data_IF_070182712328
#
_entry.id   IF_070182712328
#
_cell.length_a   1.000
_cell.length_b   1.000
_cell.length_c   1.000
_cell.angle_alpha   90.00
_cell.angle_beta   90.00
_cell.angle_gamma   90.00
#
_symmetry.space_group_name_H-M   'P 1'
#
loop_
_entity.id
_entity.type
_entity.pdbx_description
1 polymer ?
#
# COMPACT_ATOMS: atom_id res chain seq x y z
N UNK A 1 -12.22 32.56 -11.40
CA UNK A 1 -11.90 30.81 -10.81
C UNK A 1 -11.54 30.62 -9.62
N UNK A 2 -12.44 29.92 -8.75
CA UNK A 2 -12.20 29.86 -7.69
C UNK A 2 -11.77 28.35 -7.19
N UNK A 3 -10.40 28.01 -6.96
CA UNK A 3 -10.04 26.99 -7.26
C UNK A 3 -9.72 26.50 -5.84
N UNK A 4 -9.42 25.30 -5.07
CA UNK A 4 -9.69 24.77 -3.77
C UNK A 4 -8.13 23.66 -3.98
N UNK A 5 -7.17 23.35 -3.63
CA UNK A 5 -6.53 22.34 -3.75
C UNK A 5 -5.79 21.67 -2.31
N UNK A 6 -5.83 20.45 -2.57
CA UNK A 6 -6.28 19.81 -0.81
C UNK A 6 -4.76 18.89 -0.98
N UNK A 7 -4.25 18.52 -0.16
CA UNK A 7 -3.04 17.83 -0.15
C UNK A 7 -2.90 17.82 0.98
N UNK A 8 -1.23 16.50 1.52
CA UNK A 8 -0.89 16.04 2.20
C UNK A 8 0.65 16.36 2.35
N UNK A 9 1.52 16.96 3.20
CA UNK A 9 2.82 17.54 3.70
C UNK A 9 3.59 16.61 3.10
N UNK A 10 4.36 16.75 2.29
CA UNK A 10 5.24 15.85 1.51
C UNK A 10 4.91 15.43 0.04
N UNK A 11 3.73 15.73 -0.73
CA UNK A 11 3.43 15.45 -2.10
C UNK A 11 3.46 16.52 -3.13
N UNK A 12 4.18 17.53 -2.56
CA UNK A 12 4.54 18.71 -3.50
C UNK A 12 3.30 19.64 -3.62
N UNK A 13 2.28 20.02 -3.54
CA UNK A 13 1.62 20.85 -3.49
C UNK A 13 2.07 22.40 -3.87
N UNK A 14 2.76 22.62 -3.52
CA UNK A 14 3.65 24.33 -3.96
C UNK A 14 3.89 24.12 -5.45
N UNK A 15 4.80 22.87 -5.65
CA UNK A 15 4.99 22.70 -7.19
C UNK A 15 4.05 23.09 -8.22
N UNK A 16 2.83 22.19 -7.61
CA UNK A 16 1.47 21.96 -8.26
C UNK A 16 1.00 23.36 -8.69
N UNK A 17 0.81 24.00 -7.77
CA UNK A 17 0.38 25.54 -7.60
C UNK A 17 1.11 26.27 -8.17
N UNK A 18 2.50 26.03 -8.22
CA UNK A 18 3.24 27.35 -9.42
C UNK A 18 3.01 26.68 -10.59
N UNK A 19 3.02 25.61 -11.41
CA UNK A 19 2.71 24.93 -12.48
C UNK A 19 1.39 25.59 -13.28
N UNK A 20 0.02 25.69 -12.40
CA UNK A 20 -1.00 26.56 -12.45
C UNK A 20 -0.95 27.87 -12.78
N UNK A 21 -0.20 28.24 -11.81
CA UNK A 21 -0.23 29.96 -11.87
C UNK A 21 0.44 30.42 -12.76
N UNK A 22 1.88 30.18 -13.23
CA UNK A 22 2.85 30.07 -14.42
C UNK A 22 2.04 29.84 -15.88
N UNK A 23 1.06 28.69 -15.82
CA UNK A 23 0.38 28.26 -16.75
C UNK A 23 -0.55 29.35 -17.22
N UNK A 24 -1.36 29.73 -16.34
CA UNK A 24 -2.30 30.72 -16.60
C UNK A 24 -1.62 32.20 -16.60
N UNK A 25 -0.45 32.86 -16.18
CA UNK A 25 -0.16 34.07 -16.53
C UNK A 25 0.73 33.94 -18.27
N UNK A 26 1.10 32.80 -18.28
CA UNK A 26 1.44 32.72 -19.89
C UNK A 26 0.13 32.35 -21.00
N UNK A 27 -0.90 33.11 -20.55
CA UNK A 27 -2.12 33.11 -21.24
C UNK A 27 -2.88 34.26 -20.76
N UNK A 28 -2.06 35.13 -19.95
CA UNK A 28 -2.65 36.71 -19.72
C UNK A 28 -3.77 36.94 -18.34
N UNK A 29 -4.07 35.86 -17.77
CA UNK A 29 -4.53 35.40 -16.72
C UNK A 29 -3.48 36.27 -15.36
N UNK A 30 -4.46 36.44 -14.77
CA UNK A 30 -3.76 37.34 -13.07
C UNK A 30 -4.18 36.18 -12.08
N UNK A 31 -3.52 34.77 -11.53
CA UNK A 31 -3.62 33.99 -10.49
C UNK A 31 -3.35 35.00 -9.49
N UNK A 32 -4.01 34.50 -7.99
CA UNK A 32 -4.17 34.91 -6.81
C UNK A 32 -4.13 33.51 -5.56
N UNK A 33 -3.14 33.56 -5.17
CA UNK A 33 -2.84 32.47 -4.62
C UNK A 33 -2.58 33.00 -3.08
N UNK A 34 -3.08 31.96 -2.47
CA UNK A 34 -2.98 31.86 -0.75
C UNK A 34 -2.84 30.36 -0.57
N UNK A 35 -1.76 29.94 0.17
CA UNK A 35 -1.17 28.86 0.87
C UNK A 35 -1.08 29.33 2.14
N UNK A 36 -2.39 27.95 3.15
CA UNK A 36 -2.06 27.45 4.29
C UNK A 36 -1.81 26.46 4.17
N UNK A 37 0.10 26.54 5.16
CA UNK A 37 0.44 25.31 5.46
C UNK A 37 0.02 25.06 7.07
N UNK A 38 0.06 23.53 6.83
CA UNK A 38 -0.47 22.90 7.95
C UNK A 38 0.76 22.95 9.38
N UNK A 39 0.98 23.33 10.13
CA UNK A 39 1.49 23.61 11.23
C UNK A 39 2.38 22.24 11.53
N UNK A 40 1.94 21.15 10.77
CA UNK A 40 2.84 19.48 10.83
C UNK A 40 3.55 19.58 9.63
N UNK A 41 4.94 19.18 10.31
CA UNK A 41 5.93 18.95 8.92
C UNK A 41 6.21 17.43 8.15
N UNK A 42 5.38 16.85 8.59
CA UNK A 42 5.10 15.56 7.86
C UNK A 42 3.59 14.81 7.70
N UNK A 43 2.61 14.82 6.89
CA UNK A 43 1.43 14.14 7.20
C UNK A 43 -0.06 15.14 7.51
N UNK A 44 0.55 16.14 7.50
CA UNK A 44 -0.36 17.21 7.86
C UNK A 44 -1.28 18.07 6.66
N UNK A 45 -2.41 18.09 6.95
CA UNK A 45 -3.66 18.89 5.57
C UNK A 45 -2.58 20.00 5.15
N UNK A 46 -2.61 19.95 3.78
CA UNK A 46 -2.22 21.28 3.35
C UNK A 46 -3.17 21.91 2.71
N UNK A 47 -3.49 23.10 2.49
CA UNK A 47 -4.67 23.68 1.50
C UNK A 47 -3.73 24.59 0.67
N UNK A 48 -4.21 24.93 -0.67
CA UNK A 48 -4.35 25.91 -1.28
C UNK A 48 -5.36 26.58 -2.20
N UNK A 49 -5.73 27.79 -2.00
CA UNK A 49 -6.46 28.70 -2.44
C UNK A 49 -5.86 29.54 -3.41
N UNK A 50 -6.51 29.24 -4.75
CA UNK A 50 -6.08 30.05 -5.57
C UNK A 50 -7.37 30.76 -7.02
N UNK A 51 -7.52 31.79 -6.98
CA UNK A 51 -8.66 32.92 -7.86
C UNK A 51 -7.51 33.34 -8.98
N UNK A 52 -8.48 32.15 -9.98
CA UNK A 52 -7.70 32.87 -11.29
C UNK A 52 -8.71 33.53 -12.00
N UNK A 53 -8.41 35.18 -12.28
CA UNK A 53 -9.37 35.89 -13.32
C UNK A 53 -8.48 37.02 -14.38
N UNK A 54 -9.40 37.07 -15.28
CA UNK A 54 -9.25 38.07 -16.09
C UNK A 54 -8.56 39.26 -16.12
N UNK A 55 -7.42 39.89 -17.18
CA UNK A 55 -6.48 41.11 -16.85
C UNK A 55 -7.45 42.04 -16.44
N UNK A 56 -6.68 43.11 -15.58
CA UNK A 56 -8.45 44.13 -14.91
C UNK A 56 -9.15 43.88 -14.01
N UNK A 57 -9.37 42.83 -13.52
CA UNK A 57 -10.54 42.84 -12.63
C UNK A 57 -9.94 42.45 -11.24
N UNK A 58 -10.69 43.23 -10.09
CA UNK A 58 -10.19 43.61 -8.54
C UNK A 58 -10.98 42.34 -7.87
N UNK A 59 -9.97 41.91 -6.93
CA UNK A 59 -9.83 40.62 -6.27
C UNK A 59 -11.00 40.93 -4.95
N UNK A 60 -11.86 40.15 -4.29
CA UNK A 60 -12.42 40.91 -3.10
C UNK A 60 -12.39 39.32 -2.53
N UNK A 61 -12.22 38.50 -2.14
CA UNK A 61 -11.94 37.39 -1.21
C UNK A 61 -10.80 36.68 -1.30
N UNK A 62 -10.02 36.73 0.41
CA UNK A 62 -9.04 36.28 0.60
C UNK A 62 -9.19 34.69 0.83
N UNK A 63 -10.21 34.68 1.29
CA UNK A 63 -10.55 32.83 1.65
C UNK A 63 -11.66 32.09 0.63
N UNK A 64 -11.69 30.94 0.49
CA UNK A 64 -12.32 29.97 -0.09
C UNK A 64 -13.89 29.85 1.02
N UNK A 65 -14.57 30.01 0.11
CA UNK A 65 -15.94 29.71 0.72
C UNK A 65 -16.89 28.81 0.98
N UNK A 66 -17.31 28.10 1.48
CA UNK A 66 -18.40 27.26 1.49
C UNK A 66 -19.02 26.99 0.04
N UNK A 67 -19.35 26.27 -0.49
CA UNK A 67 -20.66 25.72 -1.50
C UNK A 67 -20.31 27.15 -2.89
N UNK A 68 -19.14 27.32 -3.15
CA UNK A 68 -18.55 28.60 -4.02
C UNK A 68 -17.65 28.72 -4.67
N UNK A 69 -16.99 27.29 -4.64
CA UNK A 69 -16.04 26.82 -5.37
C UNK A 69 -16.29 26.22 -6.68
N UNK A 70 -15.53 27.14 -8.05
CA UNK A 70 -15.93 26.30 -9.15
C UNK A 70 -15.06 24.73 -9.69
N UNK A 71 -13.67 24.74 -8.73
CA UNK A 71 -12.45 23.34 -8.57
C UNK A 71 -12.62 23.26 -7.24
N UNK A 72 -12.72 21.62 -7.20
CA UNK A 72 -11.66 21.32 -5.89
C UNK A 72 -10.91 20.34 -6.84
N UNK A 73 -9.49 20.46 -6.29
CA UNK A 73 -8.19 19.24 -6.93
C UNK A 73 -8.16 18.73 -5.48
N UNK A 74 -7.81 17.42 -5.87
CA UNK A 74 -7.11 16.50 -4.36
C UNK A 74 -6.05 16.14 -5.13
N UNK A 75 -4.99 16.08 -4.36
CA UNK A 75 -3.80 15.47 -4.27
C UNK A 75 -3.80 13.90 -3.48
N UNK A 76 -5.03 13.60 -2.35
CA UNK A 76 -4.45 12.97 -1.87
C UNK A 76 -6.42 12.36 -1.41
N UNK A 77 -6.94 10.85 -1.85
CA UNK A 77 -8.02 11.11 -1.61
C UNK A 77 -8.96 10.99 -0.18
N UNK A 78 -8.06 10.93 1.16
CA UNK A 78 -8.73 11.28 2.53
C UNK A 78 -9.34 12.85 2.56
N UNK A 79 -8.22 13.41 2.05
CA UNK A 79 -8.70 14.99 1.83
C UNK A 79 -9.26 15.67 1.17
N UNK A 80 -9.74 15.16 -0.28
CA UNK A 80 -10.68 15.30 -1.04
C UNK A 80 -12.27 15.00 -0.06
N UNK A 81 -12.55 13.78 0.75
CA UNK A 81 -13.58 13.05 1.41
C UNK A 81 -13.70 14.24 2.68
N UNK A 82 -12.54 15.08 3.19
CA UNK A 82 -12.72 15.43 4.55
C UNK A 82 -13.23 16.92 3.58
N UNK A 83 -12.66 17.83 2.69
CA UNK A 83 -13.42 18.58 2.13
C UNK A 83 -15.15 18.89 1.70
N UNK A 84 -15.14 17.98 0.68
CA UNK A 84 -16.40 17.63 0.75
C UNK A 84 -17.47 17.39 1.69
N UNK A 85 -16.87 16.53 3.02
CA UNK A 85 -17.91 17.05 4.09
C UNK A 85 -18.18 17.79 5.08
N UNK A 86 -16.91 19.10 4.96
CA UNK A 86 -17.05 19.86 5.41
C UNK A 86 -17.24 21.37 4.81
N UNK A 87 -18.48 20.60 3.56
CA UNK A 87 -19.21 21.51 2.57
C UNK A 87 -18.29 22.67 1.58
N UNK A 88 -17.04 22.38 1.31
CA UNK A 88 -16.75 22.89 0.15
C UNK A 88 -17.28 22.79 -1.08
N UNK A 89 -18.13 21.62 -1.52
CA UNK A 89 -18.05 20.95 -2.84
C UNK A 89 -19.65 21.65 -2.69
N UNK A 90 -20.23 21.28 -4.15
CA UNK A 90 -21.72 21.53 -4.50
C UNK A 90 -21.72 21.56 -5.81
N UNK A 91 -23.03 21.28 -6.24
CA UNK A 91 -23.50 21.34 -7.65
C UNK A 91 -23.12 22.84 -8.68
N UNK A 92 -22.26 23.06 -8.19
CA UNK A 92 -21.60 24.32 -9.32
C UNK A 92 -20.04 24.15 -9.21
N UNK A 93 -19.59 22.72 -8.52
CA UNK A 93 -17.90 23.02 -8.54
C UNK A 93 -17.59 21.39 -9.18
N UNK A 94 -16.76 21.55 -10.18
CA UNK A 94 -16.09 20.53 -10.44
C UNK A 94 -14.59 19.80 -9.46
N UNK A 95 -14.92 18.37 -9.49
CA UNK A 95 -14.07 17.72 -8.37
C UNK A 95 -12.54 17.10 -9.88
N UNK A 96 -11.75 17.40 -9.71
CA UNK A 96 -10.33 16.50 -10.24
C UNK A 96 -9.81 16.05 -8.56
N UNK A 97 -9.86 14.79 -9.06
CA UNK A 97 -8.90 13.83 -7.96
C UNK A 97 -8.26 12.74 -7.71
N UNK A 98 -7.49 12.15 -7.13
CA UNK A 98 -6.78 10.81 -7.54
C UNK A 98 -7.23 9.95 -6.13
N UNK A 99 -7.26 8.38 -6.44
CA UNK A 99 -7.26 7.30 -5.49
C UNK A 99 -6.37 7.39 -4.24
N UNK A 100 -5.01 8.09 -4.40
CA UNK A 100 -3.77 8.10 -3.72
C UNK A 100 -4.11 7.98 -2.27
N UNK A 101 -3.99 7.24 -1.62
CA UNK A 101 -3.50 7.38 -0.06
C UNK A 101 -2.64 7.54 0.69
N UNK A 102 -2.55 8.49 1.73
CA UNK A 102 -1.39 8.69 2.56
C UNK A 102 -1.70 7.74 3.93
N UNK A 103 -1.91 6.49 3.74
CA UNK A 103 -2.03 5.07 5.22
C UNK A 103 -1.46 5.55 6.13
N UNK A 104 -1.94 5.97 7.28
CA UNK A 104 -1.37 5.70 8.38
C UNK A 104 -0.97 4.29 8.93
N UNK A 105 0.12 4.06 9.72
CA UNK A 105 0.62 2.64 10.19
C UNK A 105 -0.81 1.77 10.81
N UNK A 106 -1.46 2.37 11.04
CA UNK A 106 -2.80 1.32 11.59
C UNK A 106 -3.52 1.14 10.85
N UNK A 107 -3.99 2.34 9.54
CA UNK A 107 -5.00 1.80 8.35
C UNK A 107 -3.64 0.44 7.71
N UNK A 108 -2.86 0.51 7.51
CA UNK A 108 -1.71 -0.49 6.86
C UNK A 108 -1.70 -2.12 7.73
N UNK A 109 -1.92 -1.54 8.84
CA UNK A 109 -2.32 -2.75 9.70
C UNK A 109 -3.85 -3.25 9.82
N UNK A 110 -4.80 -2.73 9.29
CA UNK A 110 -6.44 -3.14 9.42
C UNK A 110 -6.71 -3.91 8.40
N UNK A 111 -7.45 -5.21 8.91
CA UNK A 111 -8.18 -6.32 8.25
C UNK A 111 -9.14 -6.01 7.71
N UNK A 112 -10.20 -4.91 8.12
CA UNK A 112 -10.99 -4.77 7.43
C UNK A 112 -11.13 -4.41 6.38
N UNK A 113 -11.82 -4.56 5.35
CA UNK A 113 -11.64 -3.96 3.70
C UNK A 113 -12.07 -2.71 4.18
N UNK A 114 -11.05 -2.14 3.09
CA UNK A 114 -11.00 -0.58 3.15
C UNK A 114 -12.17 -0.13 2.45
N UNK A 115 -12.92 0.62 3.56
CA UNK A 115 -14.14 0.88 3.26
C UNK A 115 -14.07 2.70 2.56
N UNK A 116 -13.01 2.95 2.60
CA UNK A 116 -12.97 4.45 1.63
C UNK A 116 -12.44 4.07 0.46
N UNK A 117 -13.04 3.48 -0.43
CA UNK A 117 -12.52 3.24 -2.13
C UNK A 117 -13.36 4.31 -2.48
N UNK A 118 -13.04 4.32 -3.91
CA UNK A 118 -14.16 5.28 -4.85
C UNK A 118 -14.84 4.57 -4.82
N UNK A 119 -15.16 3.73 -5.64
CA UNK A 119 -16.95 2.83 -5.55
C UNK A 119 -17.86 2.98 -4.31
N UNK A 120 -17.49 2.91 -2.93
CA UNK A 120 -18.14 2.82 -2.06
C UNK A 120 -18.61 4.66 -1.64
N UNK A 121 -17.68 5.45 -2.30
CA UNK A 121 -17.79 7.06 -1.84
C UNK A 121 -18.21 8.04 -2.99
N UNK A 122 -18.43 6.94 -4.08
CA UNK A 122 -18.58 7.87 -5.61
C UNK A 122 -19.94 8.79 -5.45
N UNK A 123 -21.33 8.45 -4.78
CA UNK A 123 -22.14 8.57 -4.79
C UNK A 123 -22.18 9.79 -3.61
N UNK A 124 -20.96 10.59 -2.70
CA UNK A 124 -20.96 11.62 -1.86
C UNK A 124 -19.97 12.58 -2.57
N UNK A 125 -19.18 12.09 -3.91
CA UNK A 125 -18.36 13.06 -4.74
C UNK A 125 -19.37 13.17 -6.01
N UNK A 126 -20.06 12.83 -6.46
CA UNK A 126 -21.25 13.07 -7.32
C UNK A 126 -22.29 14.08 -6.41
N UNK A 127 -22.95 13.87 -5.39
CA UNK A 127 -23.77 14.50 -4.78
C UNK A 127 -23.10 16.12 -4.64
N UNK A 128 -21.80 16.48 -4.49
CA UNK A 128 -20.99 17.47 -4.11
C UNK A 128 -20.41 18.13 -5.24
N UNK A 129 -20.76 17.53 -6.45
CA UNK A 129 -19.88 18.09 -7.57
C UNK A 129 -21.09 18.30 -9.01
N UNK A 130 -21.14 19.25 -10.06
CA UNK A 130 -21.58 19.27 -11.15
C UNK A 130 -21.13 18.37 -12.05
N UNK A 131 -19.23 18.29 -12.16
CA UNK A 131 -18.73 17.14 -13.05
C UNK A 131 -17.81 16.71 -12.05
N UNK A 132 -17.14 15.78 -12.35
CA UNK A 132 -15.96 14.80 -11.88
C UNK A 132 -15.26 14.09 -12.56
N UNK A 133 -14.02 14.25 -12.02
CA UNK A 133 -12.95 13.23 -12.64
C UNK A 133 -11.81 13.16 -11.37
N UNK A 134 -12.10 11.43 -10.95
CA UNK A 134 -11.00 11.02 -10.06
C UNK A 134 -10.39 9.47 -10.52
N UNK A 135 -9.27 9.64 -10.25
CA UNK A 135 -8.74 8.93 -11.10
C UNK A 135 -7.70 7.55 -10.14
N UNK A 136 -8.52 6.54 -10.35
CA UNK A 136 -8.11 5.35 -9.26
C UNK A 136 -6.72 4.71 -10.10
N UNK A 137 -6.08 5.45 -9.20
CA UNK A 137 -4.11 5.19 -9.38
C UNK A 137 -4.19 3.54 -9.15
N UNK A 138 -4.95 2.96 -8.70
CA UNK A 138 -4.76 1.27 -8.19
C UNK A 138 -4.58 0.42 -10.02
N UNK A 139 -6.04 0.95 -10.15
CA UNK A 139 -6.41 0.45 -11.56
C UNK A 139 -5.70 0.70 -12.87
N UNK A 140 -5.37 1.75 -12.85
CA UNK A 140 -4.13 2.40 -13.40
C UNK A 140 -2.72 1.55 -14.04
N UNK A 141 -2.49 1.05 -12.90
CA UNK A 141 -1.36 0.25 -12.37
C UNK A 141 -0.08 1.49 -12.69
N UNK A 142 0.05 2.48 -12.39
CA UNK A 142 0.80 4.02 -11.50
C UNK A 142 1.36 3.98 -10.90
N UNK A 143 2.32 2.70 -10.14
CA UNK A 143 3.06 2.97 -8.84
C UNK A 143 3.53 4.68 -8.60
N UNK A 144 3.58 5.40 -9.67
CA UNK A 144 4.27 6.31 -9.06
C UNK A 144 3.77 7.68 -9.59
N UNK A 145 2.45 8.07 -9.30
CA UNK A 145 1.67 8.88 -9.47
C UNK A 145 1.69 10.49 -8.93
N UNK A 146 2.39 10.47 -10.40
CA UNK A 146 3.39 12.22 -9.75
C UNK A 146 2.72 13.57 -10.11
N UNK A 147 2.53 14.91 -9.38
CA UNK A 147 1.11 15.67 -9.65
C UNK A 147 1.73 16.48 -11.06
N UNK A 148 2.75 15.65 -11.91
CA UNK A 148 2.45 15.91 -13.45
C UNK A 148 1.64 15.11 -14.20
N UNK A 149 1.06 14.25 -13.74
CA UNK A 149 0.14 13.09 -14.15
C UNK A 149 -1.34 13.52 -13.93
N UNK A 150 -1.52 14.73 -12.52
CA UNK A 150 -2.49 15.13 -11.99
C UNK A 150 -2.50 16.64 -13.21
N UNK A 151 -1.89 17.10 -13.07
CA UNK A 151 -2.10 18.40 -13.94
C UNK A 151 -2.42 18.00 -15.88
N UNK A 152 -1.35 16.58 -16.27
CA UNK A 152 -2.40 16.45 -17.28
C UNK A 152 -3.45 15.87 -17.58
N UNK A 153 -3.89 15.15 -16.71
CA UNK A 153 -5.18 14.85 -16.60
C UNK A 153 -6.84 16.29 -15.95
N UNK A 154 -6.10 17.01 -15.53
CA UNK A 154 -6.49 18.38 -15.23
C UNK A 154 -6.82 19.27 -16.82
N UNK A 155 -5.49 19.14 -17.28
CA UNK A 155 -5.65 19.65 -18.82
C UNK A 155 -6.37 19.29 -19.86
N UNK A 156 -6.68 17.51 -19.69
CA UNK A 156 -7.32 17.05 -20.92
C UNK A 156 -8.79 16.95 -20.35
N UNK A 157 -9.07 17.32 -18.66
CA UNK A 157 -10.37 17.64 -18.47
C UNK A 157 -11.38 18.81 -19.03
N UNK A 158 -10.36 19.69 -19.26
CA UNK A 158 -11.02 21.24 -19.72
C UNK A 158 -11.85 21.75 -18.05
N UNK A 159 -11.59 21.68 -17.09
CA UNK A 159 -12.41 22.05 -15.77
C UNK A 159 -10.86 23.66 -16.08
N UNK A 160 -10.22 23.81 -16.29
CA UNK A 160 -9.32 25.39 -16.45
C UNK A 160 -9.10 26.04 -17.53
N UNK A 161 -10.89 26.19 -18.30
CA UNK A 161 -11.10 27.12 -19.36
C UNK A 161 -9.90 28.06 -19.61
N UNK A 162 -9.40 28.44 -21.11
CA UNK A 162 -8.52 29.76 -21.28
C UNK A 162 -7.29 29.08 -21.07
N UNK A 163 -6.61 27.97 -20.80
CA UNK A 163 -5.11 27.60 -20.41
C UNK A 163 -5.10 26.69 -21.13
N UNK A 164 -4.61 26.90 -22.57
CA UNK A 164 -4.06 25.98 -23.42
C UNK A 164 -2.78 25.02 -22.90
N UNK A 165 -2.84 23.79 -23.50
CA UNK A 165 -1.40 22.39 -23.30
C UNK A 165 -0.10 23.07 -23.12
N UNK A 166 0.03 23.64 -24.04
CA UNK A 166 1.35 24.47 -24.68
C UNK A 166 1.96 24.91 -23.58
N UNK A 167 0.73 25.82 -22.64
CA UNK A 167 1.28 26.55 -21.47
C UNK A 167 1.18 25.64 -19.94
N UNK A 168 0.55 24.86 -19.94
CA UNK A 168 0.48 24.03 -18.87
C UNK A 168 2.63 23.09 -19.18
N UNK A 169 2.68 23.02 -20.44
CA UNK A 169 3.87 22.10 -20.97
C UNK A 169 5.18 23.04 -20.54
N UNK A 170 4.66 24.82 -20.91
CA UNK A 170 5.75 25.61 -20.80
C UNK A 170 6.39 25.99 -19.18
N UNK A 171 5.24 25.81 -18.25
CA UNK A 171 5.44 26.11 -16.87
C UNK A 171 5.81 24.77 -16.48
N UNK A 172 5.67 23.54 -16.81
CA UNK A 172 6.64 22.71 -16.20
C UNK A 172 7.83 22.46 -16.51
N UNK A 173 8.39 22.76 -17.71
CA UNK A 173 9.66 23.42 -18.28
C UNK A 173 10.34 24.14 -17.72
N UNK A 174 9.66 25.38 -16.59
CA UNK A 174 10.38 26.42 -15.98
C UNK A 174 10.19 26.27 -14.44
N UNK A 175 9.53 25.66 -14.01
CA UNK A 175 9.09 25.41 -12.77
C UNK A 175 9.51 23.97 -12.23
N UNK A 176 10.30 23.62 -10.98
CA UNK A 176 10.25 22.72 -10.67
C UNK A 176 12.08 21.97 -10.83
N UNK A 177 12.03 20.91 -10.99
CA UNK A 177 13.55 19.90 -11.40
C UNK A 177 12.63 18.75 -12.42
N UNK A 178 13.70 18.54 -13.01
CA UNK A 178 13.22 17.67 -14.06
C UNK A 178 12.01 17.11 -14.76
N UNK A 179 12.26 18.32 -15.20
CA UNK A 179 11.37 19.19 -16.62
C UNK A 179 11.11 17.62 -17.73
N UNK A 180 12.03 16.94 -18.07
CA UNK A 180 12.22 15.77 -18.92
C UNK A 180 10.79 14.83 -18.40
N UNK A 181 11.12 14.13 -17.21
CA UNK A 181 10.15 13.24 -16.57
C UNK A 181 9.08 14.07 -16.27
N UNK A 182 9.08 15.06 -15.79
CA UNK A 182 7.63 15.50 -15.86
C UNK A 182 6.50 15.98 -16.87
N UNK A 183 7.71 16.29 -18.05
CA UNK A 183 6.44 16.34 -19.45
C UNK A 183 5.84 15.08 -20.16
N UNK A 184 6.95 13.57 -19.82
CA UNK A 184 6.40 12.15 -19.51
C UNK A 184 5.34 12.26 -18.92
N UNK A 185 5.32 12.50 -17.81
CA UNK A 185 4.31 12.41 -16.59
C UNK A 185 2.83 13.21 -17.22
N UNK A 186 3.02 13.94 -17.14
CA UNK A 186 1.91 15.21 -17.82
C UNK A 186 1.21 14.48 -19.15
N UNK A 187 1.71 13.98 -20.32
CA UNK A 187 1.70 13.24 -21.58
C UNK A 187 0.72 12.36 -21.39
N UNK A 188 1.34 11.17 -20.40
CA UNK A 188 0.35 10.25 -19.27
C UNK A 188 -0.90 10.79 -19.14
N UNK A 189 -0.67 11.55 -17.62
CA UNK A 189 -1.98 12.30 -17.65
C UNK A 189 -3.03 12.30 -18.51
N UNK A 190 -2.77 13.14 -19.95
CA UNK A 190 -3.50 14.01 -20.67
C UNK A 190 -4.46 12.84 -21.33
N UNK A 191 -3.33 11.62 -21.92
CA UNK A 191 -3.70 10.46 -22.55
C UNK A 191 -4.82 9.46 -21.15
N UNK A 192 -4.41 9.56 -20.22
CA UNK A 192 -5.63 8.25 -19.33
C UNK A 192 -6.90 9.01 -19.24
N UNK A 193 -6.89 10.29 -19.45
CA UNK A 193 -8.78 11.25 -19.60
C UNK A 193 -9.57 10.16 -20.72
N UNK A 194 -8.49 10.41 -21.89
CA UNK A 194 -8.98 10.31 -23.09
C UNK A 194 -9.30 8.54 -22.76
N UNK A 195 -8.27 7.61 -22.54
CA UNK A 195 -8.55 6.80 -22.36
C UNK A 195 -10.05 5.93 -21.68
N UNK A 196 -10.18 6.92 -20.62
CA UNK A 196 -11.18 6.74 -19.33
C UNK A 196 -12.50 6.98 -20.34
N UNK A 197 -12.86 7.91 -20.98
CA UNK A 197 -13.94 8.68 -21.69
C UNK A 197 -14.06 7.81 -22.94
N UNK A 198 -12.94 6.84 -23.42
CA UNK A 198 -13.21 6.34 -24.88
C UNK A 198 -13.20 4.62 -25.20
N UNK A 199 -13.12 4.22 -24.06
CA UNK A 199 -13.25 2.72 -23.93
C UNK A 199 -13.19 2.19 -22.18
N UNK A 200 -13.87 1.36 -21.36
CA UNK A 200 -13.60 0.76 -20.52
C UNK A 200 -12.96 -0.36 -21.09
N UNK A 201 -11.59 -0.45 -21.65
CA UNK A 201 -11.12 -1.52 -21.81
C UNK A 201 -10.65 -2.08 -20.37
N UNK A 202 -11.22 -3.43 -20.16
CA UNK A 202 -10.62 -3.75 -19.22
C UNK A 202 -9.17 -4.75 -19.61
N UNK A 203 -8.24 -3.85 -19.26
CA UNK A 203 -6.94 -3.93 -19.25
C UNK A 203 -6.80 -5.37 -18.05
N UNK A 204 -6.79 -6.17 -18.51
CA UNK A 204 -6.34 -7.89 -18.26
C UNK A 204 -5.14 -7.80 -17.48
N UNK A 205 -4.84 -8.14 -16.01
CA UNK A 205 -3.70 -8.11 -15.75
C UNK A 205 -2.88 -8.96 -16.01
N UNK A 206 -1.76 -8.54 -16.94
CA UNK A 206 -1.19 -9.62 -18.21
C UNK A 206 -0.37 -10.91 -17.88
N UNK A 207 -1.24 -11.82 -18.26
CA UNK A 207 -1.33 -13.64 -18.17
C UNK A 207 0.42 -13.60 -18.30
N UNK A 208 0.96 -13.05 -18.71
CA UNK A 208 2.51 -13.33 -18.21
C UNK A 208 3.65 -13.65 -16.65
N UNK A 209 2.63 -13.57 -15.88
CA UNK A 209 3.28 -13.68 -14.24
C UNK A 209 2.81 -15.34 -14.43
N UNK A 210 1.80 -15.77 -14.75
CA UNK A 210 1.66 -17.31 -15.08
C UNK A 210 2.85 -17.87 -15.76
N UNK A 211 3.27 -17.23 -17.40
CA UNK A 211 4.37 -18.19 -17.56
C UNK A 211 5.80 -18.05 -17.13
N UNK A 212 5.83 -16.66 -16.42
CA UNK A 212 7.54 -16.98 -15.76
C UNK A 212 7.50 -17.69 -14.75
N UNK A 213 6.54 -18.42 -14.22
CA UNK A 213 6.83 -19.61 -12.98
C UNK A 213 7.00 -21.15 -13.07
N UNK A 214 8.24 -21.14 -12.28
CA UNK A 214 8.49 -22.57 -12.70
C UNK A 214 8.03 -23.38 -13.18
N UNK A 215 7.88 -24.64 -14.00
CA UNK A 215 7.62 -25.46 -14.33
C UNK A 215 7.31 -26.62 -13.27
N UNK A 216 6.21 -27.63 -13.19
CA UNK A 216 5.92 -28.79 -12.19
C UNK A 216 4.64 -28.29 -11.58
N UNK A 217 5.40 -28.73 -10.19
CA UNK A 217 3.81 -28.48 -9.44
C UNK A 217 3.56 -27.48 -9.08
N UNK A 218 4.40 -26.52 -8.87
CA UNK A 218 3.47 -25.03 -8.97
C UNK A 218 2.39 -25.00 -9.83
N UNK A 219 2.99 -25.08 -11.35
CA UNK A 219 1.57 -24.88 -12.62
C UNK A 219 1.24 -25.82 -12.50
N UNK A 220 0.59 -27.05 -12.31
CA UNK A 220 -0.25 -28.10 -12.40
C UNK A 220 -1.29 -27.97 -10.94
N UNK A 221 -0.57 -27.37 -10.03
CA UNK A 221 -1.81 -27.14 -9.08
C UNK A 221 -2.16 -25.69 -9.15
N UNK A 222 -1.73 -25.16 -9.85
CA UNK A 222 -2.39 -23.67 -10.29
C UNK A 222 -3.83 -23.86 -10.97
N UNK A 223 -3.28 -24.53 -11.93
CA UNK A 223 -3.91 -24.99 -12.93
C UNK A 223 -5.67 -25.78 -12.90
N UNK A 224 -5.18 -27.06 -11.98
CA UNK A 224 -5.94 -27.52 -11.17
C UNK A 224 -7.18 -26.79 -9.94
N UNK A 225 -6.36 -25.71 -9.18
CA UNK A 225 -6.81 -24.90 -8.42
C UNK A 225 -7.84 -23.84 -9.66
N UNK A 226 -7.31 -23.29 -10.77
CA UNK A 226 -8.55 -22.33 -11.46
C UNK A 226 -9.51 -23.21 -12.09
N UNK A 227 -9.52 -24.38 -12.33
CA UNK A 227 -10.31 -25.15 -12.72
C UNK A 227 -11.69 -25.56 -12.15
N UNK A 228 -11.02 -25.51 -10.44
CA UNK A 228 -12.60 -25.52 -9.49
C UNK A 228 -12.99 -23.84 -8.89
N UNK A 229 -11.57 -23.31 -9.45
CA UNK A 229 -12.77 -21.67 -8.23
C UNK A 229 -12.40 -20.69 -9.21
N UNK A 230 -12.31 -20.28 -10.23
CA UNK A 230 -12.70 -19.49 -11.46
C UNK A 230 -11.37 -18.43 -10.99
N UNK A 231 -10.99 -17.55 -11.86
CA UNK A 231 -9.94 -16.31 -12.22
C UNK A 231 -9.56 -15.87 -10.77
N UNK A 232 -10.29 -15.45 -10.07
CA UNK A 232 -10.13 -14.81 -8.96
C UNK A 232 -9.00 -15.39 -7.69
N UNK A 233 -8.96 -16.15 -7.40
CA UNK A 233 -8.64 -17.35 -6.47
C UNK A 233 -6.71 -17.37 -7.18
N UNK A 234 -7.01 -17.61 -8.40
CA UNK A 234 -5.12 -17.99 -9.59
C UNK A 234 -4.20 -16.50 -9.31
N UNK A 235 -5.29 -15.39 -9.13
CA UNK A 235 -4.61 -14.09 -9.15
C UNK A 235 -3.30 -13.73 -8.01
N UNK A 236 -4.35 -14.31 -6.82
CA UNK A 236 -3.49 -14.37 -5.83
C UNK A 236 -2.53 -15.57 -5.32
N UNK A 237 -2.96 -16.49 -5.72
CA UNK A 237 -1.52 -17.86 -5.87
C UNK A 237 -0.59 -17.22 -6.58
N UNK A 238 -0.95 -17.25 -7.64
CA UNK A 238 0.52 -16.47 -8.67
C UNK A 238 1.34 -15.25 -8.32
N UNK A 239 0.77 -14.09 -7.35
CA UNK A 239 1.22 -13.12 -6.96
C UNK A 239 1.89 -13.49 -5.41
N UNK A 240 1.22 -14.86 -4.89
CA UNK A 240 2.14 -15.14 -3.70
C UNK A 240 2.94 -16.42 -4.09
N UNK A 241 3.43 -16.83 -4.82
CA UNK A 241 4.32 -17.92 -5.28
C UNK A 241 5.21 -17.35 -5.94
N UNK A 242 5.07 -16.26 -6.39
CA UNK A 242 6.04 -15.02 -7.16
C UNK A 242 7.48 -14.68 -6.10
N UNK A 243 6.28 -13.90 -4.91
CA UNK A 243 7.23 -13.71 -4.18
C UNK A 243 7.68 -14.84 -2.75
N UNK A 244 7.16 -15.51 -2.65
CA UNK A 244 7.81 -16.63 -1.94
C UNK A 244 9.21 -17.19 -2.77
N UNK A 245 8.96 -17.28 -4.34
CA UNK A 245 10.23 -17.99 -4.43
C UNK A 245 11.16 -16.83 -4.28
N UNK A 246 11.51 -15.25 -4.55
CA UNK A 246 11.57 -14.33 -3.84
C UNK A 246 12.13 -14.13 -3.03
N UNK A 247 11.19 -14.52 -1.97
CA UNK A 247 11.91 -14.98 -0.30
C UNK A 247 12.31 -15.56 0.14
N UNK A 248 12.49 -17.28 0.01
CA UNK A 248 12.94 -18.13 -0.11
C UNK A 248 13.84 -18.96 -0.83
N UNK A 249 12.64 -19.98 -2.08
CA UNK A 249 13.21 -20.65 -3.15
C UNK A 249 11.84 -21.08 -3.52
N UNK A 250 12.16 -22.12 -4.88
CA UNK A 250 11.05 -22.81 -5.28
C UNK A 250 10.38 -23.87 -4.15
N UNK A 251 11.19 -24.56 -3.43
CA UNK A 251 10.80 -25.54 -2.41
C UNK A 251 9.77 -24.95 -1.65
N UNK A 252 10.29 -23.63 -1.44
CA UNK A 252 9.08 -22.96 -0.01
C UNK A 252 7.56 -22.26 -0.91
N UNK A 253 7.47 -22.30 -2.07
CA UNK A 253 6.55 -21.55 -2.73
C UNK A 253 5.48 -23.31 -3.23
N UNK A 254 6.48 -24.33 -2.95
CA UNK A 254 5.90 -25.95 -3.24
C UNK A 254 5.13 -26.00 -1.79
N UNK A 255 5.98 -25.96 -0.68
CA UNK A 255 5.56 -25.86 0.83
C UNK A 255 4.05 -25.03 0.76
N UNK A 256 4.14 -23.90 0.29
CA UNK A 256 2.79 -23.11 0.54
C UNK A 256 1.75 -23.80 -0.69
N UNK A 257 1.94 -24.38 -1.52
CA UNK A 257 1.14 -24.77 -2.55
C UNK A 257 0.80 -26.15 -1.80
N UNK A 258 1.22 -27.36 -1.31
CA UNK A 258 1.14 -28.12 -0.55
C UNK A 258 -0.03 -27.78 0.84
N UNK A 259 0.13 -26.98 1.21
CA UNK A 259 -0.80 -26.59 2.42
C UNK A 259 -1.93 -26.33 2.64
N UNK A 260 -1.71 -25.03 1.00
CA UNK A 260 -3.22 -24.48 0.28
C UNK A 260 -4.05 -25.42 -0.37
N UNK A 261 -3.31 -26.90 -0.43
CA UNK A 261 -4.17 -28.22 -1.49
C UNK A 261 -4.65 -28.99 -0.27
N UNK A 262 -3.99 -28.66 1.03
CA UNK A 262 -4.51 -30.10 1.83
C UNK A 262 -5.85 -29.50 2.70
N UNK A 263 -5.41 -27.69 3.10
CA UNK A 263 -6.88 -27.56 3.53
C UNK A 263 -8.03 -27.97 2.58
N UNK A 264 -7.96 -27.72 1.48
CA UNK A 264 -8.98 -28.23 0.57
C UNK A 264 -9.08 -29.69 0.37
N UNK A 265 -8.67 -30.15 0.11
CA UNK A 265 -8.56 -31.77 0.13
C UNK A 265 -9.45 -31.94 1.66
N UNK A 266 -8.96 -31.36 2.41
CA UNK A 266 -9.50 -31.73 4.02
C UNK A 266 -11.16 -30.99 3.92
N UNK A 267 -11.43 -29.97 3.41
CA UNK A 267 -12.51 -29.35 3.20
C UNK A 267 -13.51 -30.38 2.47
N UNK A 268 -12.84 -30.74 1.11
CA UNK A 268 -14.03 -31.85 0.49
C UNK A 268 -14.15 -32.75 0.80
N UNK A 269 -12.91 -33.55 1.81
CA UNK A 269 -13.17 -35.27 2.28
C UNK A 269 -13.95 -35.15 3.80
N UNK A 270 -14.18 -34.10 4.10
CA UNK A 270 -14.61 -33.80 5.41
C UNK A 270 -16.51 -33.46 5.73
N UNK A 271 -16.61 -32.46 4.53
CA UNK A 271 -17.74 -32.12 4.52
C UNK A 271 -18.37 -32.00 2.65
N UNK A 272 -17.99 -32.39 2.17
CA UNK A 272 -18.55 -32.29 1.13
C UNK A 272 -18.01 -31.06 -0.10
N UNK A 273 -18.63 -31.14 -1.17
CA UNK A 273 -18.57 -30.10 -2.42
C UNK A 273 -19.23 -28.78 -1.36
N UNK A 274 -18.56 -27.38 -2.14
CA UNK A 274 -19.54 -26.31 -1.61
C UNK A 274 -18.61 -25.30 -2.23
N UNK A 275 -19.74 -24.50 -3.48
CA UNK A 275 -18.99 -23.66 -4.02
C UNK A 275 -18.44 -22.37 -3.25
N UNK A 276 -18.62 -21.76 -1.77
CA UNK A 276 -18.24 -21.20 -0.71
C UNK A 276 -17.13 -21.07 -0.42
N UNK A 277 -16.27 -22.73 -1.04
CA UNK A 277 -14.92 -22.84 -0.18
C UNK A 277 -13.83 -21.96 -0.81
N UNK A 278 -14.55 -21.58 -2.07
CA UNK A 278 -13.38 -20.49 -3.09
C UNK A 278 -12.94 -19.75 -2.45
N UNK A 279 -13.73 -18.70 -1.52
CA UNK A 279 -13.73 -17.82 -0.86
C UNK A 279 -12.62 -18.06 0.03
N UNK A 280 -12.91 -19.04 1.18
CA UNK A 280 -12.35 -19.36 2.25
C UNK A 280 -10.74 -19.38 1.80
N UNK A 281 -10.86 -20.37 0.91
CA UNK A 281 -9.17 -20.93 0.25
C UNK A 281 -8.25 -19.77 -0.39
N UNK A 282 -9.04 -18.71 -0.69
CA UNK A 282 -8.72 -17.51 -1.31
C UNK A 282 -8.02 -16.50 -0.20
N UNK A 283 -8.96 -16.46 0.67
CA UNK A 283 -9.09 -15.62 2.12
C UNK A 283 -7.55 -16.27 2.83
N UNK A 284 -7.80 -17.41 3.19
CA UNK A 284 -6.75 -18.79 3.67
C UNK A 284 -5.35 -18.50 2.72
N UNK A 285 -5.54 -18.53 1.31
CA UNK A 285 -4.14 -18.47 0.64
C UNK A 285 -3.23 -16.93 0.72
N UNK A 286 -4.04 -15.58 1.18
CA UNK A 286 -3.97 -14.57 0.97
C UNK A 286 -3.45 -14.69 2.46
N UNK A 287 -3.61 -14.77 3.81
CA UNK A 287 -3.04 -15.07 4.95
C UNK A 287 -1.63 -16.03 5.12
N UNK A 288 -2.16 -16.94 4.35
CA UNK A 288 -0.86 -18.39 4.45
C UNK A 288 0.24 -17.59 3.79
N UNK A 289 0.40 -16.97 2.67
CA UNK A 289 1.35 -16.24 2.01
C UNK A 289 2.18 -15.54 3.36
N UNK A 290 1.40 -14.54 3.59
CA UNK A 290 1.74 -13.40 4.45
C UNK A 290 2.66 -14.06 4.96
N UNK A 291 2.25 -15.07 6.59
CA UNK A 291 2.42 -15.60 7.32
C UNK A 291 3.61 -16.71 7.10
N UNK A 292 3.88 -17.31 5.77
CA UNK A 292 5.12 -17.64 5.84
C UNK A 292 6.04 -16.58 5.00
N UNK A 293 6.31 -15.11 5.06
CA UNK A 293 6.88 -14.06 4.49
C UNK A 293 6.98 -13.35 5.57
N UNK A 294 7.45 -14.07 6.83
CA UNK A 294 7.62 -13.45 7.93
C UNK A 294 9.15 -12.24 7.75
N UNK A 295 9.49 -11.57 8.43
CA UNK A 295 10.78 -10.56 8.50
C UNK A 295 11.35 -10.69 9.37
N UNK A 296 12.55 -11.80 9.12
CA UNK A 296 13.81 -12.34 10.05
C UNK A 296 14.88 -10.89 9.43
N UNK A 297 16.11 -10.76 10.58
CA UNK A 297 17.10 -10.07 9.85
C UNK A 297 17.77 -10.29 8.67
N UNK A 298 17.52 -11.41 7.80
CA UNK A 298 17.88 -11.66 6.72
C UNK A 298 17.27 -11.48 5.85
N UNK A 299 15.81 -11.03 5.61
CA UNK A 299 15.04 -10.80 4.62
C UNK A 299 14.62 -8.82 5.06
N UNK A 300 14.99 -8.61 6.42
CA UNK A 300 15.49 -7.00 6.73
C UNK A 300 16.47 -6.48 5.74
N UNK A 301 17.56 -7.07 6.09
CA UNK A 301 19.20 -6.92 5.38
C UNK A 301 18.72 -6.61 3.52
N UNK A 302 17.99 -8.03 3.28
CA UNK A 302 17.31 -8.07 1.65
C UNK A 302 16.83 -6.91 1.46
N UNK A 303 15.61 -6.53 2.22
CA UNK A 303 15.08 -5.42 1.80
C UNK A 303 15.82 -3.86 1.73
N UNK A 304 16.96 -3.74 2.81
CA UNK A 304 18.01 -2.37 3.30
C UNK A 304 18.49 -2.17 1.86
N UNK A 305 19.29 -3.57 1.61
CA UNK A 305 20.47 -3.59 0.34
C UNK A 305 19.39 -3.60 -1.20
N UNK A 306 18.45 -3.40 -1.28
CA UNK A 306 17.80 -3.38 -2.55
C UNK A 306 17.95 -2.82 -3.50
N UNK A 307 18.16 -2.82 -4.49
CA UNK A 307 18.51 -1.86 -5.38
C UNK A 307 17.04 -0.79 -5.53
N UNK A 308 15.73 -1.47 -5.87
CA UNK A 308 14.25 -0.43 -5.66
C UNK A 308 13.98 0.25 -4.58
N UNK A 309 14.84 -0.11 -3.39
CA UNK A 309 15.13 0.66 -2.59
C UNK A 309 15.69 1.92 -2.60
N UNK A 310 17.10 2.12 -3.33
CA UNK A 310 17.51 2.92 -3.44
C UNK A 310 17.19 3.53 -4.54
N UNK A 311 16.61 3.13 -5.45
CA UNK A 311 15.94 4.17 -6.48
C UNK A 311 14.89 4.89 -5.43
N UNK A 312 13.97 4.26 -5.10
CA UNK A 312 12.61 4.78 -4.41
C UNK A 312 13.42 6.18 -3.78
N UNK A 313 14.33 5.94 -2.63
CA UNK A 313 14.91 7.18 -2.04
C UNK A 313 15.44 8.09 -3.11
N UNK A 314 16.25 7.52 -4.48
CA UNK A 314 16.58 8.56 -5.20
C UNK A 314 15.36 9.44 -5.49
N UNK A 315 14.42 8.92 -5.46
CA UNK A 315 13.35 9.70 -6.03
C UNK A 315 12.45 10.22 -5.38
N UNK A 316 12.22 9.82 -4.12
CA UNK A 316 11.51 10.55 -2.85
C UNK A 316 12.35 12.08 -2.29
N UNK A 317 13.88 11.98 -2.15
CA UNK A 317 14.45 12.88 -2.08
C UNK A 317 15.34 13.61 -2.75
N UNK A 318 14.62 13.48 -4.35
CA UNK A 318 15.26 14.15 -5.58
C UNK A 318 16.58 14.05 -5.86
N UNK A 319 17.16 12.78 -5.66
CA UNK A 319 18.65 13.14 -5.75
C UNK A 319 19.38 13.07 -7.14
N UNK A 320 19.88 13.60 -7.37
CA UNK A 320 20.43 13.57 -8.99
C UNK A 320 21.46 12.59 -9.14
N UNK A 321 21.98 12.27 -10.29
CA UNK A 321 22.60 11.40 -11.00
C UNK A 321 23.73 12.09 -10.87
N UNK A 322 24.91 12.24 -9.53
CA UNK A 322 26.15 12.54 -9.13
C UNK A 322 26.26 13.21 -7.90
N UNK A 323 25.19 13.69 -6.99
CA UNK A 323 24.67 13.80 -5.78
C UNK A 323 25.37 12.53 -5.17
N UNK A 324 26.09 12.84 -4.22
CA UNK A 324 26.73 11.70 -2.70
C UNK A 324 25.70 12.23 -1.66
N UNK A 325 25.03 10.84 -1.18
CA UNK A 325 24.12 11.10 -0.50
C UNK A 325 24.54 9.99 0.46
N UNK A 326 23.69 9.77 1.75
CA UNK A 326 24.01 8.97 2.58
C UNK A 326 22.78 8.38 3.59
N UNK A 327 22.95 7.08 3.66
CA UNK A 327 21.43 6.41 4.21
C UNK A 327 21.84 5.90 5.52
N UNK A 328 21.41 6.67 6.56
CA UNK A 328 21.83 6.09 7.68
C UNK A 328 20.18 4.98 8.43
N UNK A 329 20.48 3.88 8.90
CA UNK A 329 19.54 3.15 9.09
C UNK A 329 19.53 2.76 10.16
N UNK A 330 18.37 3.11 11.10
CA UNK A 330 18.24 2.99 12.67
C UNK A 330 18.12 1.49 13.29
N UNK A 331 18.83 0.48 13.63
CA UNK A 331 18.10 -0.98 14.13
C UNK A 331 17.88 -0.87 15.52
N UNK A 332 17.17 -1.78 15.51
CA UNK A 332 17.05 -2.22 17.48
C UNK A 332 16.80 -3.32 17.34
N UNK A 333 17.87 -4.14 17.17
CA UNK A 333 17.57 -5.96 17.13
C UNK A 333 17.21 -6.23 18.60
N UNK A 334 16.73 -7.13 18.97
CA UNK A 334 16.55 -7.76 20.41
C UNK A 334 17.48 -9.19 19.99
N UNK A 335 17.98 -9.60 20.85
CA UNK A 335 18.80 -10.44 21.50
C UNK A 335 18.44 -11.81 20.71
N UNK A 336 16.85 -12.03 20.87
CA UNK A 336 16.41 -13.34 20.21
C UNK A 336 15.98 -13.10 18.65
N UNK A 337 16.36 -11.97 18.12
CA UNK A 337 16.17 -11.82 16.82
C UNK A 337 17.77 -11.98 16.12
N UNK A 338 18.99 -12.31 16.70
CA UNK A 338 20.21 -12.54 16.45
C UNK A 338 20.54 -13.77 16.59
N UNK A 339 20.04 -14.17 17.83
CA UNK A 339 20.54 -15.54 17.61
C UNK A 339 19.17 -16.39 17.09
N UNK A 340 18.27 -16.04 16.84
CA UNK A 340 17.36 -16.35 16.16
C UNK A 340 17.20 -17.20 14.37
N UNK A 341 18.59 -16.67 14.22
CA UNK A 341 19.15 -16.84 12.93
C UNK A 341 19.67 -18.18 12.61
N UNK A 342 20.39 -18.54 14.20
CA UNK A 342 21.47 -19.51 14.35
C UNK A 342 20.43 -20.94 13.86
N UNK A 343 20.94 -22.32 13.21
CA UNK A 343 20.36 -23.15 13.67
C UNK A 343 19.68 -23.71 14.88
N UNK A 344 18.41 -23.92 15.04
CA UNK A 344 17.20 -24.29 15.84
C UNK A 344 18.49 -25.27 17.10
N UNK A 345 19.08 -26.17 16.93
CA UNK A 345 19.80 -26.68 18.43
C UNK A 345 20.35 -25.26 19.14
N UNK A 346 21.62 -25.10 18.40
CA UNK A 346 22.27 -23.79 18.55
C UNK A 346 21.52 -22.59 18.86
N UNK A 347 20.57 -22.78 18.52
CA UNK A 347 19.56 -21.05 18.75
C UNK A 347 18.71 -21.64 19.69
N UNK A 348 18.39 -22.43 20.09
CA UNK A 348 17.55 -22.99 21.47
C UNK A 348 18.74 -23.37 23.08
N UNK A 349 19.92 -23.48 22.68
CA UNK A 349 21.50 -23.36 23.52
C UNK A 349 21.08 -22.04 24.04
N UNK A 350 21.38 -20.91 22.99
CA UNK A 350 21.09 -19.60 23.18
C UNK A 350 20.06 -19.12 23.88
N UNK A 351 18.76 -19.23 23.55
CA UNK A 351 17.59 -18.66 24.01
C UNK A 351 17.37 -19.40 25.41
N UNK A 352 17.70 -20.53 25.99
CA UNK A 352 17.80 -20.72 27.25
C UNK A 352 18.63 -19.93 28.09
N UNK A 353 20.08 -19.94 27.65
CA UNK A 353 21.27 -18.93 28.01
C UNK A 353 20.74 -17.91 28.85
N UNK A 354 19.96 -16.98 27.70
CA UNK A 354 19.83 -15.69 27.35
C UNK A 354 18.27 -15.32 28.06
N UNK A 355 17.61 -16.45 28.47
CA UNK A 355 16.12 -15.95 28.81
C UNK A 355 15.54 -14.68 29.62
N UNK A 356 16.52 -14.54 30.18
CA UNK A 356 16.53 -13.50 31.44
C UNK A 356 17.33 -12.38 30.91
N UNK A 357 17.99 -11.84 29.93
CA UNK A 357 18.66 -11.04 29.18
C UNK A 357 17.77 -10.46 28.39
N UNK A 358 17.40 -8.91 29.11
CA UNK A 358 16.35 -8.03 27.98
C UNK A 358 17.65 -7.51 27.22
N UNK A 359 18.52 -7.69 26.09
CA UNK A 359 19.64 -7.30 25.95
C UNK A 359 18.98 -6.74 24.31
N UNK A 360 18.78 -5.31 24.52
CA UNK A 360 18.32 -3.97 23.11
C UNK A 360 20.00 -3.76 22.55
N UNK A 361 20.48 -3.35 21.52
CA UNK A 361 20.98 -1.92 21.57
C UNK A 361 20.57 -1.94 19.97
N UNK A 362 20.60 -0.04 20.12
CA UNK A 362 20.36 0.55 18.70
C UNK A 362 21.45 0.66 18.24
N UNK A 363 21.43 0.64 16.83
CA UNK A 363 22.66 0.36 16.57
C UNK A 363 22.70 1.39 14.95
N UNK A 364 23.31 2.14 14.54
CA UNK A 364 22.90 2.67 13.28
C UNK A 364 24.15 2.93 12.06
N UNK A 365 23.52 2.11 11.00
CA UNK A 365 23.95 1.56 9.84
C UNK A 365 24.06 2.34 8.28
N UNK A 366 24.95 3.23 8.33
CA UNK A 366 25.27 3.68 7.05
C UNK A 366 24.80 2.14 5.57
N UNK A 367 23.28 2.25 5.22
CA UNK A 367 23.59 1.34 4.23
C UNK A 367 24.03 1.15 3.02
N UNK A 368 24.16 2.51 2.44
CA UNK A 368 25.39 2.89 1.17
C UNK A 368 26.54 3.45 1.43
N UNK A 369 27.20 3.37 2.31
CA UNK A 369 28.32 2.96 2.81
C UNK A 369 28.96 1.75 2.29
N UNK A 370 30.35 1.57 1.67
CA UNK A 370 30.83 -0.26 1.97
C UNK A 370 31.01 -0.88 3.18
N UNK A 371 31.17 -0.33 4.43
CA UNK A 371 30.86 -1.65 5.13
C UNK A 371 29.94 -1.82 5.80
N UNK A 372 28.87 -1.21 5.92
CA UNK A 372 27.40 -1.25 6.44
C UNK A 372 26.82 -2.22 4.93
N UNK A 373 27.36 -1.70 3.73
CA UNK A 373 26.60 -2.45 2.49
C UNK A 373 26.82 -3.72 2.50
N UNK A 374 28.25 -4.34 2.86
CA UNK A 374 28.99 -5.52 2.78
C UNK A 374 28.74 -6.48 4.47
N UNK A 375 27.96 -5.51 5.00
CA UNK A 375 27.56 -5.97 6.29
C UNK A 375 26.32 -6.84 5.70
N UNK A 376 25.19 -6.59 5.24
CA UNK A 376 23.95 -6.39 5.08
C UNK A 376 23.78 -6.83 4.06
N UNK A 377 24.85 -7.62 3.16
CA UNK A 377 24.91 -8.18 2.11
C UNK A 377 25.43 -9.97 2.79
N UNK A 378 26.39 -9.42 3.77
CA UNK A 378 26.64 -10.98 4.27
C UNK A 378 25.53 -11.45 4.91
N UNK A 379 24.51 -10.39 5.70
CA UNK A 379 23.58 -10.93 6.00
C UNK A 379 22.24 -11.38 5.25
N UNK A 380 22.23 -10.86 4.21
CA UNK A 380 21.07 -11.18 3.34
C UNK A 380 21.72 -12.59 2.27
N UNK A 381 22.69 -13.03 2.36
CA UNK A 381 23.13 -14.48 1.58
C UNK A 381 22.75 -15.03 2.90
N UNK A 382 22.54 -14.93 4.13
CA UNK A 382 22.69 -16.49 4.99
C UNK A 382 21.03 -16.79 4.77
N UNK A 383 19.95 -16.52 3.57
CA UNK A 383 18.84 -17.04 3.35
C UNK A 383 18.90 -18.34 3.66
N UNK A 384 20.21 -18.82 3.00
CA UNK A 384 20.33 -20.74 3.11
C UNK A 384 19.83 -20.97 4.37
N UNK A 385 20.13 -20.83 5.57
CA UNK A 385 19.96 -21.12 6.83
C UNK A 385 18.63 -20.69 7.62
N UNK A 386 17.86 -20.00 6.92
CA UNK A 386 16.70 -19.24 6.67
C UNK A 386 15.95 -20.67 7.84
N UNK A 387 15.72 -21.38 6.61
CA UNK A 387 14.82 -22.72 6.96
C UNK A 387 15.19 -23.91 8.26
N UNK A 388 16.76 -23.46 8.57
CA UNK A 388 17.37 -24.48 9.41
C UNK A 388 17.31 -23.36 10.67
N UNK A 389 16.83 -22.25 10.60
CA UNK A 389 16.89 -21.64 11.95
C UNK A 389 16.09 -21.25 13.18
N UNK A 390 16.37 -21.25 14.13
CA UNK A 390 15.50 -21.05 15.16
C UNK A 390 14.19 -20.45 14.99
N UNK A 391 14.56 -19.21 14.54
CA UNK A 391 13.19 -18.12 13.83
C UNK A 391 12.40 -18.87 13.08
N UNK A 392 12.42 -19.51 12.21
CA UNK A 392 11.70 -20.04 11.19
C UNK A 392 11.19 -21.36 11.86
N UNK A 393 11.43 -21.46 12.62
CA UNK A 393 11.15 -23.14 13.89
C UNK A 393 9.88 -23.02 14.64
N UNK A 394 9.90 -21.43 15.54
CA UNK A 394 8.88 -20.60 15.74
C UNK A 394 7.74 -20.14 15.12
N UNK A 395 8.77 -19.66 14.05
CA UNK A 395 7.20 -18.85 12.99
C UNK A 395 6.59 -19.76 12.07
N UNK A 396 7.09 -21.01 11.82
CA UNK A 396 6.40 -21.92 11.29
C UNK A 396 5.78 -22.81 12.46
N UNK A 397 5.60 -23.04 13.46
CA UNK A 397 4.43 -23.60 14.68
C UNK A 397 3.35 -22.67 14.79
N UNK A 398 3.90 -21.45 14.93
CA UNK A 398 2.68 -20.34 14.70
C UNK A 398 1.82 -20.62 13.31
N UNK A 399 2.50 -20.62 12.53
CA UNK A 399 1.58 -21.31 10.70
C UNK A 399 0.98 -22.44 10.91
N UNK A 400 1.68 -23.64 11.61
CA UNK A 400 0.84 -24.96 11.50
C UNK A 400 -0.61 -24.86 12.57
N UNK A 401 -0.61 -24.30 13.79
CA UNK A 401 -1.21 -23.81 14.86
C UNK A 401 -2.73 -22.71 13.91
N UNK A 402 -2.11 -22.17 12.89
CA UNK A 402 -3.38 -21.23 12.51
C UNK A 402 -3.70 -22.38 11.10
N UNK A 403 -3.05 -23.23 10.50
CA UNK A 403 -3.73 -23.69 9.51
C UNK A 403 -4.71 -25.05 10.14
N UNK A 404 -4.45 -25.19 11.24
CA UNK A 404 -5.19 -26.31 12.31
C UNK A 404 -6.51 -25.52 13.44
N UNK A 405 -5.92 -24.42 13.44
CA UNK A 405 -7.36 -23.53 13.51
C UNK A 405 -7.98 -23.42 12.67
N UNK A 406 -8.07 -23.00 11.19
CA UNK A 406 -8.77 -23.09 10.44
C UNK A 406 -9.73 -24.21 10.04
N UNK A 407 -8.71 -25.51 9.81
CA UNK A 407 -9.51 -26.37 9.80
C UNK A 407 -10.48 -27.31 10.75
N UNK A 408 -10.37 -26.86 12.25
CA UNK A 408 -11.14 -27.04 13.69
C UNK A 408 -12.38 -26.17 13.13
N UNK A 409 -12.03 -24.81 12.96
CA UNK A 409 -13.21 -23.87 12.83
C UNK A 409 -14.22 -24.23 11.79
N UNK A 410 -13.58 -24.99 10.91
CA UNK A 410 -14.20 -25.68 9.90
C UNK A 410 -15.30 -26.75 9.94
N UNK A 411 -15.53 -27.44 11.38
CA UNK A 411 -15.80 -28.79 11.78
C UNK A 411 -16.84 -27.60 12.36
N UNK A 412 -17.18 -26.32 12.85
CA UNK A 412 -17.98 -25.41 13.47
C UNK A 412 -18.78 -24.70 12.31
N UNK A 413 -18.50 -24.67 10.81
CA UNK A 413 -19.04 -24.33 9.77
C UNK A 413 -18.25 -23.26 9.16
N UNK A 414 -18.70 -22.42 7.80
CA UNK A 414 -18.11 -21.83 7.29
C UNK A 414 -17.45 -20.83 7.50
N UNK A 415 -18.74 -19.94 8.38
CA UNK A 415 -18.40 -18.44 8.77
C UNK A 415 -17.39 -18.95 10.23
N UNK A 416 -17.26 -19.67 10.71
CA UNK A 416 -16.23 -19.62 12.18
C UNK A 416 -14.98 -19.92 11.05
N UNK A 417 -14.87 -20.65 9.81
CA UNK A 417 -13.55 -21.10 9.48
C UNK A 417 -12.91 -19.62 8.85
N UNK A 418 -13.77 -19.08 8.16
CA UNK A 418 -13.51 -17.42 7.36
C UNK A 418 -13.41 -16.42 8.68
N UNK A 419 -13.65 -16.38 9.21
CA UNK A 419 -13.51 -16.05 10.84
C UNK A 419 -11.88 -16.39 11.31
N UNK A 420 -11.54 -17.60 11.51
CA UNK A 420 -10.52 -18.21 11.45
C UNK A 420 -8.88 -17.57 10.39
N UNK A 421 -9.38 -18.19 9.02
CA UNK A 421 -8.54 -17.32 7.93
C UNK A 421 -7.75 -15.77 8.20
N UNK A 422 -9.39 -14.89 8.40
CA UNK A 422 -9.07 -13.70 8.78
C UNK A 422 -8.06 -13.39 9.83
N UNK A 423 -8.82 -13.90 10.54
CA UNK A 423 -7.78 -13.67 12.15
C UNK A 423 -6.14 -14.37 12.30
N UNK A 424 -5.68 -14.75 11.00
CA UNK A 424 -4.74 -15.55 10.72
C UNK A 424 -3.58 -14.19 10.84
N UNK A 425 -3.45 -12.78 10.55
CA UNK A 425 -3.07 -11.59 10.36
C UNK A 425 -2.63 -10.89 11.96
N UNK A 426 -3.31 -11.51 13.14
CA UNK A 426 -3.26 -10.79 14.31
C UNK A 426 -1.51 -11.25 14.77
N UNK A 427 -1.13 -12.19 14.29
CA UNK A 427 0.57 -12.11 14.20
C UNK A 427 1.09 -11.05 13.37
N UNK A 428 1.58 -10.11 14.39
CA UNK A 428 2.25 -8.96 13.48
C UNK A 428 3.11 -8.01 14.28
N UNK A 429 4.10 -7.04 13.98
CA UNK A 429 4.54 -6.61 14.44
C UNK A 429 5.80 -6.73 14.82
N UNK A 430 7.05 -6.18 15.38
CA UNK A 430 8.27 -6.57 15.95
C UNK A 430 8.81 -6.20 17.52
N UNK A 431 9.67 -7.43 18.40
CA UNK A 431 10.09 -6.93 19.77
C UNK A 431 8.69 -7.52 20.71
N UNK A 432 8.41 -6.42 21.18
CA UNK A 432 7.56 -6.54 22.50
C UNK A 432 6.19 -6.13 21.81
N UNK A 433 6.05 -5.59 20.90
CA UNK A 433 4.49 -5.22 19.87
C UNK A 433 4.22 -6.73 19.87
N UNK A 434 5.26 -7.97 19.19
CA UNK A 434 4.72 -8.88 18.54
C UNK A 434 4.64 -10.11 19.64
N UNK A 435 5.67 -10.15 20.50
CA UNK A 435 5.08 -10.73 22.03
C UNK A 435 3.71 -10.69 22.31
N UNK A 436 3.00 -9.33 22.15
CA UNK A 436 1.89 -8.93 23.22
C UNK A 436 0.63 -9.29 21.86
N UNK A 437 1.00 -9.61 20.59
CA UNK A 437 0.18 -9.81 19.28
C UNK A 437 0.12 -11.31 19.57
N UNK A 438 0.81 -12.07 19.40
CA UNK A 438 1.07 -13.39 20.16
C UNK A 438 0.42 -14.15 20.76
N UNK A 439 0.13 -13.39 22.19
CA UNK A 439 -0.84 -13.45 23.54
C UNK A 439 -1.78 -13.60 22.97
N UNK A 440 -2.55 -12.67 22.20
CA UNK A 440 -4.00 -12.33 21.82
C UNK A 440 -4.23 -13.20 20.67
N UNK A 441 -3.52 -13.43 19.91
CA UNK A 441 -3.55 -14.86 18.79
C UNK A 441 -3.79 -16.20 19.62
N UNK A 442 -3.06 -16.14 20.55
CA UNK A 442 -3.18 -17.76 21.41
C UNK A 442 -4.85 -17.32 21.36
N UNK A 443 -5.04 -16.43 22.67
CA UNK A 443 -6.19 -16.31 22.91
C UNK A 443 -7.58 -16.52 21.70
N UNK A 444 -7.59 -15.75 20.68
CA UNK A 444 -8.30 -16.31 19.19
C UNK A 444 -7.72 -17.47 18.57
N UNK A 445 -7.29 -17.83 18.94
CA UNK A 445 -6.92 -19.20 18.59
C UNK A 445 -7.20 -20.42 19.27
N UNK A 446 -7.92 -20.45 20.24
CA UNK A 446 -8.96 -21.13 21.18
C UNK A 446 -10.42 -21.36 20.85
N UNK A 447 -10.54 -19.82 20.08
CA UNK A 447 -12.41 -19.75 19.93
C UNK A 447 -12.95 -20.53 18.83
N UNK A 448 -14.05 -20.92 18.45
CA UNK A 448 -14.73 -21.40 17.27
C UNK A 448 -16.11 -21.11 17.53
N UNK A 449 -16.53 -20.16 18.17
CA UNK A 449 -17.81 -19.77 17.99
C UNK A 449 -18.25 -18.35 17.02
N UNK A 450 -18.53 -18.12 16.01
CA UNK A 450 -18.56 -17.70 15.23
C UNK A 450 -18.77 -15.88 15.48
N UNK A 451 -19.76 -15.66 16.75
CA UNK A 451 -20.11 -14.54 17.25
C UNK A 451 -18.78 -13.93 18.21
N UNK A 452 -18.37 -14.86 18.91
CA UNK A 452 -17.47 -14.62 20.01
C UNK A 452 -16.19 -14.17 18.87
N UNK A 453 -15.87 -14.70 17.83
CA UNK A 453 -14.39 -14.54 17.29
C UNK A 453 -14.58 -13.22 16.64
N UNK A 454 -16.14 -12.72 16.21
CA UNK A 454 -16.35 -11.29 15.21
C UNK A 454 -16.23 -10.57 16.18
N UNK A 455 -16.60 -10.37 17.64
CA UNK A 455 -16.49 -9.49 18.58
C UNK A 455 -15.04 -9.43 19.03
N UNK A 456 -14.59 -10.51 19.18
CA UNK A 456 -12.97 -10.05 19.71
C UNK A 456 -12.40 -9.63 18.17
N UNK A 457 -12.53 -9.95 16.95
CA UNK A 457 -12.05 -9.23 15.95
C UNK A 457 -11.91 -7.88 15.64
N UNK A 458 -13.68 -7.14 15.84
CA UNK A 458 -13.88 -6.09 16.10
C UNK A 458 -13.66 -5.53 17.23
N UNK A 459 -12.97 -6.10 18.25
CA UNK A 459 -12.36 -5.28 19.77
C UNK A 459 -11.04 -5.16 18.96
N UNK A 460 -10.35 -5.88 18.40
CA UNK A 460 -8.91 -6.13 18.58
C UNK A 460 -8.70 -4.66 17.13
N UNK A 461 -9.42 -4.76 16.51
CA UNK A 461 -9.13 -3.55 15.17
C UNK A 461 -10.34 -2.37 15.78
N UNK A 462 -10.62 -2.02 16.93
CA UNK A 462 -11.70 -0.96 16.97
C UNK A 462 -10.35 -0.01 17.73
N UNK A 463 -9.98 -0.83 18.50
CA UNK A 463 -9.20 -0.36 19.87
C UNK A 463 -7.63 0.62 19.47
N UNK A 464 -7.49 0.25 18.21
CA UNK A 464 -6.25 0.95 17.44
C UNK A 464 -6.75 1.95 16.09
N UNK A 465 -7.99 2.79 16.41
CA UNK A 465 -7.46 3.88 15.42
C UNK A 465 -7.56 4.76 16.43
N UNK A 466 -7.13 5.04 17.63
CA UNK A 466 -7.23 6.45 19.12
C UNK A 466 -6.24 6.43 19.64
N UNK A 467 -4.88 5.46 19.73
CA UNK A 467 -3.48 5.38 20.53
C UNK A 467 -2.57 5.94 19.13
N UNK A 468 -2.34 7.51 18.97
CA UNK A 468 -1.40 8.41 18.62
C UNK A 468 -1.78 9.30 17.07
#
# INVERSE_FOLDING_TARGET
MKILITSVGGLGVGVFVEWLAAAAISEGLQPHVLSLPGVSQRAGRTLSYMEIVPNNDFLFSPFPEKGKLDLIISQEFMELLRILKEGYGGKNCNILGTTFRYYTTYEKLSLKKDIYTYENLRGLIEENSRDHTVVDIHKMGISDFSNAHLVGVLCASGYLPGIRRESYERAIKTVGIDPERNLRDFTVGYQLLKKIKGDMLEEGFKENGFYSLPNGYIKDSIERLQSVYGNGLKNVVIEAVRQLIEYQDKNYAELYMSRLNDLYRYAIKTFGENDKYGELIKEFARVLAVRMMYEDVIRVAQKKISKGRFERIKKLYRIEDGDVFWVKDFFRPEADELYGILPKPLGRLLDRILLNYKISWKTELSTNHLSGFLLLKAMSKLRFMRRSSLRYWKENSLVEKYIDHVKRCLGYGLDSAMLAAKGGVIVRGYGDVRKEMIKKWDEFSNLTNPRIMLSFLDEFFSERRFED
#
